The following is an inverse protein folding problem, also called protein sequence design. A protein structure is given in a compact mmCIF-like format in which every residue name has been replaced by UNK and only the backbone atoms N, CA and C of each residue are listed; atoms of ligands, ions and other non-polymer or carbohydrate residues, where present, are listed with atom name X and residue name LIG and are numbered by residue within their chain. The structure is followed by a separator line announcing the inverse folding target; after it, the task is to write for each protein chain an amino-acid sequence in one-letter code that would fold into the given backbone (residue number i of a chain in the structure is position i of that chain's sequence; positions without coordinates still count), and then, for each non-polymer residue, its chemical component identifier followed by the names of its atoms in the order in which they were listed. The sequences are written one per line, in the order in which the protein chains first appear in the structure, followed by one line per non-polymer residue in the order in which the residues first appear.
data_IF_674560647195
#
_entry.id   IF_674560647195
#
_cell.length_a   1.000
_cell.length_b   1.000
_cell.length_c   1.000
_cell.angle_alpha   90.00
_cell.angle_beta   90.00
_cell.angle_gamma   90.00
#
_symmetry.space_group_name_H-M   'P 1'
#
loop_
_entity.id
_entity.type
_entity.pdbx_description
1 polymer ?
#
# COMPACT_ATOMS: atom_id res chain seq x y z
N UNK A 1 27.94 1.73 21.68
CA UNK A 1 27.73 1.12 20.87
C UNK A 1 26.47 0.58 20.88
N UNK A 2 26.38 -0.41 22.23
CA UNK A 2 24.76 -1.26 22.29
C UNK A 2 23.76 -0.46 22.46
N UNK A 3 23.19 1.15 22.11
CA UNK A 3 22.18 1.86 22.74
C UNK A 3 22.16 2.32 20.67
N UNK A 4 23.21 3.05 20.10
CA UNK A 4 22.81 3.08 19.22
C UNK A 4 22.39 1.92 17.91
N UNK A 5 22.71 0.95 18.33
CA UNK A 5 22.34 -0.59 17.70
C UNK A 5 20.57 -0.88 17.71
N UNK A 6 20.28 -0.69 19.44
CA UNK A 6 18.98 -0.85 19.79
C UNK A 6 18.14 0.19 19.32
N UNK A 7 18.56 1.76 19.34
CA UNK A 7 17.76 2.78 19.12
C UNK A 7 17.32 3.00 17.80
N UNK A 8 18.64 2.62 16.96
CA UNK A 8 18.52 2.87 15.29
C UNK A 8 18.21 1.83 14.29
N UNK A 9 19.03 0.99 14.84
CA UNK A 9 19.34 -1.03 14.26
C UNK A 9 18.00 -1.34 13.68
N UNK A 10 17.31 -1.36 15.50
CA UNK A 10 16.35 -2.18 15.67
C UNK A 10 15.14 -1.73 14.81
N UNK A 11 14.67 -0.38 15.17
CA UNK A 11 13.53 0.48 14.49
C UNK A 11 13.61 0.54 13.02
N UNK A 12 14.51 0.93 12.26
CA UNK A 12 14.88 1.11 11.07
C UNK A 12 14.38 -0.64 10.33
N UNK A 13 14.99 -1.78 10.87
CA UNK A 13 14.33 -2.53 10.50
C UNK A 13 12.73 -3.34 10.87
N UNK A 14 12.47 -3.29 11.75
CA UNK A 14 10.83 -3.28 12.31
C UNK A 14 10.12 -1.95 10.71
N UNK A 15 10.51 -0.95 10.38
CA UNK A 15 9.79 0.44 9.71
C UNK A 15 10.16 -0.30 8.22
N UNK A 16 11.40 -1.21 7.72
CA UNK A 16 11.26 -1.74 6.70
C UNK A 16 10.78 -2.69 6.40
N UNK A 17 10.15 -3.64 7.15
CA UNK A 17 9.20 -4.90 7.41
C UNK A 17 7.81 -4.31 7.29
N UNK A 18 7.51 -3.60 8.10
CA UNK A 18 6.39 -3.25 7.65
C UNK A 18 6.01 -2.61 6.82
N UNK A 19 6.73 -1.96 6.42
CA UNK A 19 6.83 -1.10 4.61
C UNK A 19 6.80 -2.40 3.90
N UNK A 20 7.23 -3.42 3.56
CA UNK A 20 7.51 -4.24 2.62
C UNK A 20 6.33 -5.26 3.36
N UNK A 21 5.76 -5.65 4.56
CA UNK A 21 4.21 -6.17 4.54
C UNK A 21 3.03 -5.34 4.09
N UNK A 22 2.77 -4.01 4.24
CA UNK A 22 2.26 -2.78 3.72
C UNK A 22 1.94 -3.19 2.22
N UNK A 23 3.11 -3.02 1.89
CA UNK A 23 3.44 -2.61 0.37
C UNK A 23 3.03 -4.48 -0.66
N UNK A 24 2.85 -5.35 -0.16
CA UNK A 24 2.59 -6.52 -0.56
C UNK A 24 1.07 -6.90 -0.06
N UNK A 25 0.49 -7.00 1.02
CA UNK A 25 -0.92 -7.32 1.60
C UNK A 25 -2.18 -6.00 1.51
N UNK A 26 -1.37 -4.94 1.82
CA UNK A 26 -2.81 -4.12 1.89
C UNK A 26 -2.28 -2.99 0.94
N UNK A 27 -1.57 -2.36 0.24
CA UNK A 27 -1.79 -1.34 -0.94
C UNK A 27 -1.17 -2.00 -2.18
N UNK A 28 -1.72 -2.14 -3.51
CA UNK A 28 -0.95 -2.43 -4.56
C UNK A 28 -1.61 -0.78 -5.76
N UNK A 29 -0.34 -0.92 -6.36
CA UNK A 29 -0.55 0.12 -7.79
C UNK A 29 -0.91 -0.30 -8.62
N UNK A 30 -2.37 -0.36 -9.62
CA UNK A 30 -2.97 -0.52 -10.41
C UNK A 30 -3.00 0.34 -11.84
N UNK A 31 -3.00 -0.19 -12.54
CA UNK A 31 -3.33 0.96 -13.70
C UNK A 31 -4.78 0.53 -14.50
N UNK A 32 -5.47 1.18 -14.96
CA UNK A 32 -7.13 0.77 -15.22
C UNK A 32 -6.74 0.37 -16.54
N UNK A 33 -7.07 -0.85 -17.21
CA UNK A 33 -6.84 -1.49 -18.49
C UNK A 33 -8.17 -0.84 -19.60
N UNK A 34 -9.28 -0.60 -18.91
CA UNK A 34 -10.49 -0.54 -19.58
C UNK A 34 -11.27 0.78 -19.16
N UNK A 35 -11.82 1.46 -20.31
CA UNK A 35 -12.70 2.55 -19.83
C UNK A 35 -14.24 2.34 -19.52
N UNK A 36 -14.54 1.10 -19.13
CA UNK A 36 -15.75 0.85 -18.19
C UNK A 36 -15.91 1.98 -17.20
N UNK A 37 -14.99 2.64 -16.69
CA UNK A 37 -15.61 3.88 -15.53
C UNK A 37 -15.08 5.12 -16.11
N UNK A 38 -15.01 5.18 -17.48
CA UNK A 38 -14.44 6.23 -17.84
C UNK A 38 -15.30 7.60 -17.82
N UNK A 39 -16.46 7.38 -16.91
CA UNK A 39 -16.92 8.76 -16.18
C UNK A 39 -16.71 9.54 -14.84
N UNK A 40 -15.55 8.25 -14.84
CA UNK A 40 -15.03 8.90 -12.90
C UNK A 40 -13.26 8.23 -12.89
N UNK A 41 -12.53 7.23 -13.57
CA UNK A 41 -11.50 6.95 -14.41
C UNK A 41 -10.73 6.51 -15.80
N UNK A 42 -9.86 7.76 -15.91
CA UNK A 42 -9.49 7.33 -17.54
C UNK A 42 -8.84 5.97 -17.67
N UNK A 43 -8.44 5.31 -18.78
CA UNK A 43 -7.53 4.23 -18.96
C UNK A 43 -6.09 4.82 -19.21
N UNK A 44 -5.66 3.74 -18.71
CA UNK A 44 -4.19 4.33 -18.16
C UNK A 44 -3.70 5.22 -16.91
N UNK A 45 -4.64 5.58 -16.06
CA UNK A 45 -4.94 6.07 -14.70
C UNK A 45 -3.85 4.97 -13.82
N UNK A 46 -2.91 5.16 -12.99
CA UNK A 46 -2.80 4.72 -11.94
C UNK A 46 -2.87 4.83 -10.79
N UNK A 47 -3.43 4.02 -9.97
CA UNK A 47 -4.60 3.77 -8.79
C UNK A 47 -3.74 3.52 -7.87
N UNK A 48 -4.15 3.88 -6.38
CA UNK A 48 -3.30 3.14 -5.29
C UNK A 48 -4.17 2.73 -4.66
N UNK A 49 -4.89 1.60 -4.71
CA UNK A 49 -5.63 0.90 -4.50
C UNK A 49 -5.51 -0.07 -2.86
N UNK A 50 -6.35 -0.24 -1.93
CA UNK A 50 -6.05 -1.04 -0.80
C UNK A 50 -7.50 -2.37 -1.12
N UNK A 51 -6.75 -3.40 -0.84
CA UNK A 51 -7.30 -4.79 -0.60
C UNK A 51 -8.41 -4.84 0.35
N UNK A 52 -8.37 -4.37 1.56
CA UNK A 52 -8.26 -4.61 3.10
C UNK A 52 -9.97 -4.38 3.29
N UNK A 53 -11.07 -3.70 2.44
CA UNK A 53 -11.83 -2.69 2.64
C UNK A 53 -12.83 -2.59 1.46
N UNK A 54 -13.68 -4.26 1.76
CA UNK A 54 -14.63 -4.19 0.65
C UNK A 54 -15.87 -3.23 1.40
N UNK A 55 -15.91 -1.91 0.59
CA UNK A 55 -16.88 -1.00 1.01
C UNK A 55 -18.23 -1.55 0.49
N UNK A 56 -18.74 -2.62 -0.05
CA UNK A 56 -19.91 -3.48 0.43
C UNK A 56 -20.00 -3.55 2.27
N UNK A 57 -18.99 -3.70 2.81
CA UNK A 57 -18.65 -4.00 4.15
C UNK A 57 -18.72 -2.93 4.88
N UNK A 58 -18.65 -1.53 4.23
CA UNK A 58 -18.66 -0.07 5.47
C UNK A 58 -20.13 0.44 5.30
N UNK A 59 -21.25 -0.14 5.86
CA UNK A 59 -22.64 0.01 5.82
C UNK A 59 -22.88 0.73 7.34
#
# INVERSE_FOLDING_TARGET
MKTFINEWVVPSIIAVVIVLFLNRFIFILVTVPTGSMETTIMPGDRLYVNKLFDVKDAK
#
